data_IF_190097281666
#
_entry.id   IF_190097281666
#
_cell.length_a   1.000
_cell.length_b   1.000
_cell.length_c   1.000
_cell.angle_alpha   90.00
_cell.angle_beta   90.00
_cell.angle_gamma   90.00
#
_symmetry.space_group_name_H-M   'P 1'
#
loop_
_entity.id
_entity.type
_entity.pdbx_description
1 polymer ?
#
# COMPACT_ATOMS: atom_id res chain seq x y z
N UNK A 1 9.44 -4.72 -4.29
CA UNK A 1 8.62 -5.56 -3.44
C UNK A 1 7.60 -6.70 -4.38
N UNK A 2 8.14 -7.88 -4.63
CA UNK A 2 7.08 -8.71 -5.39
C UNK A 2 6.63 -9.81 -4.45
N UNK A 3 5.45 -9.43 -3.91
CA UNK A 3 4.54 -10.67 -3.52
C UNK A 3 4.35 -11.86 -4.24
N UNK A 4 4.09 -12.63 -3.64
CA UNK A 4 3.57 -14.02 -4.35
C UNK A 4 2.23 -14.05 -3.98
N UNK A 5 1.30 -14.49 -4.98
CA UNK A 5 -0.83 -14.39 -4.89
C UNK A 5 -0.70 -15.22 -3.78
N UNK A 6 -0.29 -16.16 -2.98
CA UNK A 6 -0.86 -16.47 -1.73
C UNK A 6 -0.67 -15.53 -0.96
N UNK A 7 0.56 -14.46 -0.48
CA UNK A 7 0.60 -13.51 0.20
C UNK A 7 -0.80 -12.68 -0.03
N UNK A 8 -1.23 -12.13 -1.38
CA UNK A 8 -2.26 -10.92 -1.58
C UNK A 8 -3.14 -11.67 -1.50
N UNK A 9 -3.77 -12.93 -1.25
CA UNK A 9 -5.22 -13.48 -1.23
C UNK A 9 -4.93 -13.53 0.23
N UNK A 10 -3.96 -14.40 1.20
CA UNK A 10 -4.85 -14.64 2.24
C UNK A 10 -3.77 -13.45 3.29
N UNK A 11 -3.26 -12.10 2.54
CA UNK A 11 -2.99 -10.97 3.22
C UNK A 11 -3.96 -10.10 3.63
N UNK A 12 -3.95 -9.19 2.18
CA UNK A 12 -4.55 -7.90 2.50
C UNK A 12 -5.06 -7.73 0.81
N UNK A 13 -3.86 -7.72 0.27
CA UNK A 13 -4.22 -7.26 -1.56
C UNK A 13 -4.46 -6.24 -1.74
N UNK A 14 -3.84 -4.93 -1.35
CA UNK A 14 -4.39 -3.37 -2.01
C UNK A 14 -3.48 -2.97 -2.70
N UNK A 15 -4.29 -2.35 -4.11
CA UNK A 15 -3.47 -1.30 -5.41
C UNK A 15 -4.65 -0.22 -5.27
N UNK A 16 -3.86 0.58 -6.10
CA UNK A 16 -4.40 1.85 -6.86
C UNK A 16 -5.46 1.77 -7.94
N UNK A 17 -6.33 0.60 -8.24
CA UNK A 17 -7.56 0.15 -8.72
C UNK A 17 -8.27 -0.67 -8.00
N UNK A 18 -7.89 -0.62 -6.26
CA UNK A 18 -8.74 -1.56 -5.94
C UNK A 18 -9.95 -0.89 -5.29
N UNK A 19 -10.29 0.70 -5.32
CA UNK A 19 -11.52 1.25 -5.36
C UNK A 19 -12.67 0.68 -6.44
N UNK A 20 -11.84 0.21 -7.35
CA UNK A 20 -12.99 -0.45 -8.20
C UNK A 20 -13.27 -1.48 -8.22
N UNK A 21 -12.21 -2.37 -7.73
CA UNK A 21 -12.44 -4.02 -8.15
C UNK A 21 -12.13 -4.75 -6.22
N UNK A 22 -12.45 -3.88 -5.32
CA UNK A 22 -11.93 -4.15 -4.50
C UNK A 22 -10.69 -4.81 -3.56
N UNK A 23 -9.84 -5.91 -2.55
CA UNK A 23 -9.15 -6.06 -2.14
C UNK A 23 -8.89 -7.28 -3.19
N UNK A 24 -7.66 -7.67 -3.30
CA UNK A 24 -7.10 -8.60 -4.32
C UNK A 24 -8.05 -10.43 -3.98
N UNK A 25 -8.61 -10.58 -3.10
CA UNK A 25 -9.49 -11.48 -3.00
C UNK A 25 -10.63 -11.26 -3.53
N UNK A 26 -10.94 -10.42 -3.92
CA UNK A 26 -12.91 -10.25 -4.57
C UNK A 26 -12.68 -10.26 -5.98
N UNK A 27 -11.50 -10.64 -6.64
CA UNK A 27 -11.14 -10.95 -8.00
C UNK A 27 -10.87 -12.27 -8.19
N UNK A 28 -10.68 -13.00 -6.92
CA UNK A 28 -10.63 -14.42 -6.84
C UNK A 28 -12.10 -15.27 -7.33
N UNK A 29 -11.82 -16.24 -8.14
CA UNK A 29 -13.28 -17.07 -8.41
C UNK A 29 -12.90 -18.42 -7.14
N UNK A 30 -11.84 -19.33 -7.58
CA UNK A 30 -11.30 -20.35 -6.75
C UNK A 30 -10.31 -20.35 -6.12
N UNK A 31 -9.77 -21.05 -5.15
CA UNK A 31 -8.60 -21.61 -4.53
C UNK A 31 -8.78 -22.97 -4.47
N UNK A 32 -7.11 -23.65 -4.85
CA UNK A 32 -7.00 -24.94 -4.25
C UNK A 32 -5.67 -24.81 -2.67
N UNK A 33 -6.16 -25.51 -1.80
CA UNK A 33 -5.42 -25.51 -0.49
C UNK A 33 -4.98 -27.09 -0.34
N UNK A 34 -3.78 -27.32 0.22
CA UNK A 34 -3.42 -28.40 0.95
C UNK A 34 -3.38 -28.16 2.77
N UNK A 35 -4.68 -29.00 2.74
CA UNK A 35 -4.82 -28.66 4.05
C UNK A 35 -4.01 -29.50 5.17
N UNK A 36 -3.76 -29.00 6.63
CA UNK A 36 -3.19 -29.88 7.51
C UNK A 36 -3.15 -31.43 7.77
N UNK A 37 -3.70 -32.22 7.09
CA UNK A 37 -3.81 -34.17 7.02
C UNK A 37 -3.27 -34.24 5.81
N UNK A 38 -2.68 -33.30 4.56
CA UNK A 38 -2.86 -33.08 3.11
C UNK A 38 -3.72 -33.45 2.42
N UNK A 39 -4.80 -33.25 2.52
CA UNK A 39 -5.34 -33.24 1.52
C UNK A 39 -5.46 -31.71 0.59
N UNK A 40 -5.50 -32.61 -0.75
CA UNK A 40 -6.32 -30.57 -1.52
C UNK A 40 -7.34 -31.04 -1.39
N UNK A 41 -7.97 -30.22 -1.70
CA UNK A 41 -9.39 -29.20 -1.53
C UNK A 41 -9.29 -27.77 -2.38
N UNK A 42 -10.79 -27.53 -3.16
CA UNK A 42 -10.71 -27.36 -4.04
C UNK A 42 -11.91 -26.13 -3.33
N UNK A 43 -12.05 -24.49 -2.98
CA UNK A 43 -12.91 -24.23 -2.77
C UNK A 43 -13.66 -23.04 -3.84
N UNK A 44 -14.39 -22.64 -3.89
CA UNK A 44 -15.50 -21.28 -4.50
C UNK A 44 -16.73 -21.18 -3.73
N UNK A 45 -17.35 -19.84 -4.31
CA UNK A 45 -18.53 -19.56 -3.33
C UNK A 45 -19.58 -20.79 -3.20
N UNK A 46 -19.63 -21.52 -4.31
CA UNK A 46 -20.47 -22.68 -4.45
C UNK A 46 -20.11 -24.02 -3.49
N UNK A 47 -19.04 -24.13 -4.56
CA UNK A 47 -17.79 -25.88 -3.24
C UNK A 47 -17.22 -25.32 -2.37
N UNK A 48 -17.45 -25.87 -1.16
CA UNK A 48 -16.61 -25.31 0.48
C UNK A 48 -16.40 -24.18 0.63
N UNK A 49 -17.68 -23.49 0.17
CA UNK A 49 -17.68 -21.70 1.12
C UNK A 49 -17.31 -21.28 1.81
N UNK A 50 -17.70 -22.41 2.72
CA UNK A 50 -17.26 -21.48 4.19
C UNK A 50 -15.54 -21.47 4.59
N UNK A 51 -15.21 -22.39 3.56
CA UNK A 51 -13.75 -22.45 3.60
C UNK A 51 -13.09 -21.29 2.70
N UNK A 52 -13.75 -21.04 1.69
CA UNK A 52 -14.01 -19.63 0.46
C UNK A 52 -13.20 -18.72 0.89
N UNK A 53 -14.37 -18.45 1.88
CA UNK A 53 -15.02 -17.02 2.71
C UNK A 53 -13.62 -17.10 3.83
N UNK A 54 -13.41 -17.71 4.38
CA UNK A 54 -12.18 -17.82 5.49
C UNK A 54 -10.72 -17.94 5.22
N UNK A 55 -10.29 -18.19 4.19
CA UNK A 55 -8.92 -18.42 3.42
C UNK A 55 -8.43 -16.74 3.42
N UNK A 56 -9.14 -15.53 2.72
CA UNK A 56 -8.77 -14.05 2.73
C UNK A 56 -8.84 -14.03 3.99
N UNK A 57 -7.58 -13.31 4.74
CA UNK A 57 -6.87 -12.74 5.60
C UNK A 57 -6.59 -13.81 7.10
N UNK A 58 -6.56 -15.21 6.26
CA UNK A 58 -6.24 -16.31 7.22
C UNK A 58 -4.97 -16.80 7.46
N UNK A 59 -4.00 -15.65 6.97
CA UNK A 59 -2.41 -15.66 6.82
C UNK A 59 -1.65 -16.68 7.18
N UNK A 60 -2.31 -17.74 6.36
CA UNK A 60 -1.65 -18.82 5.71
C UNK A 60 -1.98 -20.42 6.83
N UNK A 61 -3.09 -19.77 8.16
CA UNK A 61 -3.52 -20.66 8.89
C UNK A 61 -4.44 -22.29 8.44
N UNK A 62 -5.05 -21.78 7.83
CA UNK A 62 -5.78 -22.53 7.12
C UNK A 62 -5.21 -24.08 5.84
N UNK A 63 -3.94 -23.80 5.79
CA UNK A 63 -3.47 -24.83 4.66
C UNK A 63 -2.39 -23.63 3.49
N UNK A 64 -1.89 -24.64 2.71
CA UNK A 64 -1.06 -24.15 1.80
C UNK A 64 -1.88 -23.86 0.86
N UNK A 65 -1.87 -22.54 0.12
CA UNK A 65 -2.32 -21.66 -1.22
C UNK A 65 -1.65 -22.53 -2.25
N UNK A 66 -2.05 -23.14 -3.14
CA UNK A 66 -1.49 -24.14 -4.40
C UNK A 66 -1.84 -23.43 -5.24
N UNK A 67 -3.01 -23.20 -5.65
CA UNK A 67 -3.41 -22.38 -7.02
C UNK A 67 -4.81 -21.26 -6.22
N UNK A 68 -5.21 -20.31 -7.49
CA UNK A 68 -6.07 -19.22 -7.39
C UNK A 68 -6.15 -18.84 -8.76
N UNK A 69 -7.48 -19.00 -9.26
CA UNK A 69 -8.43 -18.63 -10.14
C UNK A 69 -8.56 -17.00 -10.09
N UNK A 70 -8.28 -16.27 -10.91
CA UNK A 70 -8.21 -14.89 -10.79
C UNK A 70 -8.70 -14.41 -12.16
N UNK A 71 -10.10 -13.26 -11.62
CA UNK A 71 -10.72 -12.48 -12.55
C UNK A 71 -9.22 -11.49 -13.91
N UNK A 72 -9.28 -11.40 -15.04
CA UNK A 72 -8.45 -10.34 -15.52
C UNK A 72 -8.84 -9.41 -16.01
N UNK A 73 -8.45 -8.09 -16.57
CA UNK A 73 -8.74 -7.37 -17.51
C UNK A 73 -7.95 -7.25 -18.62
N UNK A 74 -8.19 -6.77 -19.62
CA UNK A 74 -7.11 -6.46 -20.98
C UNK A 74 -5.75 -5.26 -20.13
N UNK A 75 -4.91 -5.39 -20.68
CA UNK A 75 -3.50 -4.85 -20.09
C UNK A 75 -3.53 -3.73 -21.89
N UNK A 76 -3.03 -2.18 -21.15
CA UNK A 76 -3.16 -1.37 -22.02
C UNK A 76 -1.14 -1.45 -22.09
N UNK A 77 -0.66 -0.20 -23.18
CA UNK A 77 0.49 -0.58 -22.85
C UNK A 77 1.04 1.07 -22.14
N UNK A 78 0.32 1.68 -21.24
CA UNK A 78 0.67 2.61 -20.69
C UNK A 78 -0.47 3.30 -19.78
N UNK A 79 0.08 3.87 -18.52
CA UNK A 79 -0.20 4.53 -17.53
C UNK A 79 -0.47 6.02 -18.12
N UNK A 80 -1.39 6.48 -18.12
CA UNK A 80 -1.45 8.42 -18.27
C UNK A 80 -2.02 8.40 -17.09
N UNK A 81 -0.67 9.19 -16.19
CA UNK A 81 -0.95 9.24 -14.54
C UNK A 81 -0.75 11.05 -14.52
N UNK A 82 -1.73 11.39 -13.64
CA UNK A 82 -2.10 13.11 -13.66
C UNK A 82 -1.41 13.04 -11.90
N UNK A 83 -1.01 14.29 -11.69
CA UNK A 83 -0.58 14.81 -10.45
C UNK A 83 -0.74 15.88 -10.01
N UNK A 84 -1.61 15.76 -9.10
CA UNK A 84 -2.10 17.12 -8.56
C UNK A 84 -2.15 17.09 -6.88
N UNK A 85 -1.17 18.62 -6.77
CA UNK A 85 -0.73 18.72 -5.70
C UNK A 85 -1.72 19.76 -5.02
N UNK A 86 -2.13 19.13 -3.50
CA UNK A 86 -3.55 19.24 -3.02
C UNK A 86 -2.90 20.05 -1.23
N UNK A 87 -3.59 21.11 -0.98
CA UNK A 87 -3.08 21.64 0.50
C UNK A 87 -4.30 21.81 1.49
N UNK A 88 -3.96 21.40 2.63
CA UNK A 88 -5.17 21.56 3.95
C UNK A 88 -5.66 20.46 4.09
N UNK A 89 -5.57 19.51 4.94
CA UNK A 89 -5.89 18.30 5.48
C UNK A 89 -7.57 18.45 5.05
N UNK A 90 -8.09 18.98 4.96
CA UNK A 90 -10.04 18.84 4.58
C UNK A 90 -9.54 19.02 3.13
N UNK A 91 -9.31 19.81 2.31
CA UNK A 91 -9.30 19.47 0.69
C UNK A 91 -8.47 18.07 0.50
N UNK A 92 -7.27 18.06 0.77
CA UNK A 92 -6.73 16.80 0.80
C UNK A 92 -7.77 15.09 0.85
N UNK A 93 -8.77 15.36 1.82
CA UNK A 93 -9.28 14.02 2.45
C UNK A 93 -10.12 14.38 1.46
N UNK A 94 -11.17 15.46 0.84
CA UNK A 94 -12.29 15.63 -0.11
C UNK A 94 -12.11 14.96 -1.56
N UNK A 95 -10.96 15.73 -2.19
CA UNK A 95 -10.37 15.85 -3.21
C UNK A 95 -9.67 14.40 -3.45
N UNK A 96 -9.32 13.57 -2.36
CA UNK A 96 -8.84 12.03 -2.67
C UNK A 96 -10.09 11.26 -2.87
N UNK A 97 -11.00 11.15 -1.90
CA UNK A 97 -12.61 10.76 -1.98
C UNK A 97 -13.37 11.08 -3.18
N UNK A 98 -13.14 12.06 -4.02
CA UNK A 98 -13.88 12.16 -4.87
C UNK A 98 -13.52 11.70 -5.97
N UNK A 99 -11.53 11.75 -6.08
CA UNK A 99 -10.96 10.62 -6.87
C UNK A 99 -11.01 9.37 -7.25
N UNK A 100 -11.73 9.02 -5.67
CA UNK A 100 -11.81 7.59 -5.64
C UNK A 100 -13.10 6.71 -5.72
N UNK A 101 -14.29 7.60 -6.03
CA UNK A 101 -15.76 7.16 -5.98
C UNK A 101 -15.23 7.82 -7.83
N UNK A 102 -14.64 8.52 -8.65
CA UNK A 102 -14.42 8.25 -9.80
C UNK A 102 -14.41 7.43 -10.77
N UNK A 103 -14.94 6.39 -10.82
CA UNK A 103 -14.95 5.06 -11.67
C UNK A 103 -14.06 5.32 -13.26
N UNK A 104 -13.90 6.49 -13.58
CA UNK A 104 -13.47 6.69 -14.85
C UNK A 104 -11.78 6.50 -14.39
N UNK A 105 -11.33 6.97 -13.22
CA UNK A 105 -10.25 6.50 -12.56
C UNK A 105 -9.59 5.38 -12.89
N UNK A 106 -9.09 4.48 -13.58
CA UNK A 106 -8.76 3.42 -13.26
C UNK A 106 -7.88 3.29 -12.08
N UNK A 107 -7.04 4.00 -11.59
CA UNK A 107 -6.33 4.09 -10.72
C UNK A 107 -6.17 5.32 -10.00
N UNK A 108 -6.04 5.05 -8.92
CA UNK A 108 -6.36 6.47 -7.64
C UNK A 108 -5.04 6.22 -6.54
N UNK A 109 -4.06 6.92 -5.95
CA UNK A 109 -3.18 6.75 -5.40
C UNK A 109 -2.91 8.44 -4.30
N UNK A 110 -2.57 8.28 -3.52
CA UNK A 110 -2.30 9.45 -2.96
C UNK A 110 -1.27 9.71 -1.51
N UNK A 111 0.36 10.83 -2.18
CA UNK A 111 1.24 10.53 -1.40
C UNK A 111 0.92 11.77 -0.75
N UNK A 112 0.83 11.79 0.76
CA UNK A 112 0.77 12.80 1.94
C UNK A 112 1.88 13.11 2.28
N UNK A 113 2.78 14.65 2.58
CA UNK A 113 4.10 14.68 2.99
C UNK A 113 4.31 15.61 4.04
N UNK A 114 2.95 15.79 4.61
CA UNK A 114 2.88 16.91 5.58
C UNK A 114 1.01 16.65 5.88
N UNK A 115 1.02 16.95 7.03
CA UNK A 115 -0.62 17.15 7.67
C UNK A 115 -1.28 17.89 6.48
N UNK A 116 -0.75 18.60 5.88
CA UNK A 116 -1.56 19.91 5.09
C UNK A 116 -0.90 20.13 3.63
N UNK A 117 -0.49 19.06 3.45
CA UNK A 117 -0.11 19.14 1.74
C UNK A 117 0.35 17.27 1.44
N UNK A 118 -0.70 16.94 0.35
CA UNK A 118 -0.40 15.90 -0.63
C UNK A 118 -0.18 15.74 -2.12
N UNK A 119 0.19 15.36 -2.59
CA UNK A 119 -0.23 14.24 -3.96
C UNK A 119 -1.43 13.59 -4.19
N UNK A 120 -2.21 14.36 -5.16
CA UNK A 120 -2.96 12.89 -5.11
C UNK A 120 -2.73 12.59 -6.67
N UNK A 121 -3.01 11.99 -7.01
CA UNK A 121 -2.76 10.63 -8.19
C UNK A 121 -3.48 9.96 -8.57
N UNK A 122 -4.01 10.10 -10.08
CA UNK A 122 -5.58 9.76 -10.83
C UNK A 122 -4.67 9.40 -11.98
N UNK A 123 -5.19 7.67 -12.66
CA UNK A 123 -4.68 7.21 -13.73
C UNK A 123 -5.97 6.57 -14.60
N UNK A 124 -5.32 6.55 -15.72
CA UNK A 124 -6.38 5.72 -17.17
C UNK A 124 -5.01 4.60 -17.74
N UNK A 125 -5.37 3.76 -17.90
CA UNK A 125 -5.01 2.91 -19.14
C UNK A 125 -5.01 3.55 -20.82
N UNK A 126 -3.76 3.27 -21.29
CA UNK A 126 -4.35 3.87 -22.49
C UNK A 126 -3.34 3.06 -23.55
N UNK A 127 -3.33 2.95 -24.72
CA UNK A 127 -1.99 2.70 -26.12
C UNK A 127 -1.36 3.59 -26.59
N UNK A 128 -1.88 5.31 -26.57
CA UNK A 128 -1.43 6.04 -27.06
C UNK A 128 -0.58 7.10 -25.87
N UNK A 129 0.73 7.36 -26.13
CA UNK A 129 1.52 7.73 -25.20
C UNK A 129 2.14 9.12 -25.78
N UNK A 130 1.47 10.43 -25.34
CA UNK A 130 2.36 11.36 -25.58
C UNK A 130 3.86 11.67 -25.76
N UNK A 131 4.70 11.38 -26.80
CA UNK A 131 5.84 11.31 -26.97
C UNK A 131 6.94 12.00 -25.34
N UNK A 132 6.53 13.17 -25.97
CA UNK A 132 7.24 14.37 -24.91
C UNK A 132 6.68 14.57 -23.37
N UNK A 133 6.15 13.45 -23.07
CA UNK A 133 5.17 12.91 -21.44
C UNK A 133 5.59 11.89 -21.21
N UNK A 134 6.41 11.10 -21.99
CA UNK A 134 6.55 9.59 -21.53
C UNK A 134 7.41 9.68 -20.35
N UNK A 135 7.43 9.23 -19.19
CA UNK A 135 8.21 8.53 -17.93
C UNK A 135 8.29 7.53 -17.97
N UNK A 136 9.58 7.24 -17.99
CA UNK A 136 10.64 5.89 -17.79
C UNK A 136 11.21 5.49 -16.50
N UNK A 137 10.17 5.30 -15.35
CA UNK A 137 10.08 5.84 -13.85
C UNK A 137 11.26 4.30 -13.86
N UNK A 138 10.73 3.42 -14.63
CA UNK A 138 11.89 2.16 -13.96
C UNK A 138 13.27 1.89 -14.44
N UNK A 139 14.14 3.26 -15.14
CA UNK A 139 14.97 2.98 -15.55
C UNK A 139 15.82 3.75 -13.97
N UNK A 140 16.50 2.87 -14.01
CA UNK A 140 17.97 2.74 -12.54
C UNK A 140 18.56 4.42 -12.63
N UNK A 141 18.47 5.26 -13.25
CA UNK A 141 19.20 6.50 -12.61
C UNK A 141 18.26 7.61 -12.54
N UNK A 142 16.49 7.02 -12.94
CA UNK A 142 15.39 7.75 -12.39
C UNK A 142 15.13 7.81 -11.17
N UNK A 143 15.03 9.21 -10.24
CA UNK A 143 14.44 9.40 -9.29
C UNK A 143 13.53 8.59 -8.64
N UNK A 144 13.63 8.22 -6.92
CA UNK A 144 12.53 7.36 -6.54
C UNK A 144 11.35 7.94 -6.53
N UNK A 145 10.24 7.49 -7.04
CA UNK A 145 8.73 7.27 -7.12
C UNK A 145 8.42 8.69 -6.49
N UNK A 146 8.58 8.22 -5.42
CA UNK A 146 7.78 9.33 -4.08
C UNK A 146 8.95 10.75 -3.95
N UNK A 147 9.89 10.83 -4.37
CA UNK A 147 10.66 11.86 -4.91
C UNK A 147 10.19 12.96 -6.16
N UNK A 148 10.04 11.65 -6.92
CA UNK A 148 9.60 12.35 -8.38
C UNK A 148 8.12 13.05 -7.92
N UNK A 149 7.24 12.38 -6.97
CA UNK A 149 6.19 12.86 -7.11
C UNK A 149 5.84 14.25 -6.38
N UNK A 150 7.15 14.06 -5.02
CA UNK A 150 7.73 15.21 -4.09
C UNK A 150 7.52 16.67 -4.78
N UNK A 151 8.22 16.46 -5.90
CA UNK A 151 8.99 17.48 -7.03
C UNK A 151 7.22 18.09 -7.81
N UNK A 152 6.27 17.91 -7.67
CA UNK A 152 5.07 18.26 -8.15
C UNK A 152 4.33 19.18 -7.04
N UNK A 153 4.56 18.99 -5.83
CA UNK A 153 3.93 19.61 -4.51
C UNK A 153 5.48 20.81 -4.47
N UNK A 154 6.23 20.32 -4.77
CA UNK A 154 7.73 21.67 -4.37
C UNK A 154 7.49 22.88 -5.30
N UNK A 155 7.24 22.09 -6.89
CA UNK A 155 6.91 23.04 -8.07
C UNK A 155 5.41 23.91 -8.10
N UNK A 156 4.43 23.28 -7.08
CA UNK A 156 3.05 23.82 -6.78
C UNK A 156 2.42 23.49 -8.58
N UNK A 157 2.42 22.57 -9.41
CA UNK A 157 2.52 21.84 -10.45
C UNK A 157 1.72 20.99 -10.54
N UNK A 158 0.71 20.76 -11.27
CA UNK A 158 0.09 19.71 -11.88
C UNK A 158 0.51 19.26 -13.11
N UNK A 159 0.49 18.11 -13.52
CA UNK A 159 1.64 17.06 -14.30
C UNK A 159 0.88 16.08 -15.10
N UNK A 160 0.97 15.64 -16.21
CA UNK A 160 0.52 14.51 -16.59
C UNK A 160 1.43 13.73 -17.40
N UNK A 161 2.01 12.44 -16.83
CA UNK A 161 3.34 11.74 -17.49
C UNK A 161 2.59 10.33 -18.26
N UNK A 162 3.04 9.62 -19.28
CA UNK A 162 2.99 8.18 -19.53
C UNK A 162 3.64 7.62 -18.87
N UNK A 163 3.41 6.48 -17.99
CA UNK A 163 4.42 5.37 -17.41
C UNK A 163 4.15 4.14 -18.16
N UNK A 164 5.19 3.21 -18.71
CA UNK A 164 4.61 2.15 -18.93
C UNK A 164 4.09 1.27 -18.12
N UNK A 165 2.99 0.70 -18.33
CA UNK A 165 2.16 -0.18 -17.44
C UNK A 165 2.89 -1.03 -16.23
N UNK A 166 3.69 -1.56 -16.75
CA UNK A 166 4.97 -2.78 -15.81
C UNK A 166 5.65 -1.92 -14.67
N UNK A 167 6.01 -0.55 -15.27
CA UNK A 167 6.74 0.24 -14.28
C UNK A 167 6.25 0.84 -13.27
N UNK A 168 4.82 0.95 -13.70
CA UNK A 168 3.48 1.86 -13.19
C UNK A 168 3.39 0.75 -11.47
N UNK A 169 2.78 -0.02 -11.87
CA UNK A 169 2.96 -1.54 -10.87
C UNK A 169 4.09 -1.69 -9.88
N UNK A 170 5.60 -1.29 -10.62
CA UNK A 170 6.53 -1.73 -9.93
C UNK A 170 7.23 -0.07 -9.34
N UNK A 171 6.21 0.91 -9.14
CA UNK A 171 6.55 2.50 -8.76
C UNK A 171 7.16 2.37 -7.23
N UNK A 172 6.75 1.54 -6.64
CA UNK A 172 7.39 2.00 -5.15
C UNK A 172 8.25 0.91 -5.12
N UNK A 173 8.97 -0.30 -5.60
CA UNK A 173 9.51 -1.59 -5.86
C UNK A 173 11.00 -0.80 -5.23
N UNK A 174 11.85 -0.05 -6.06
CA UNK A 174 12.89 0.18 -6.06
C UNK A 174 13.44 0.97 -4.63
N UNK A 175 12.78 1.71 -4.13
CA UNK A 175 12.49 2.80 -2.85
C UNK A 175 11.94 1.84 -1.61
N UNK A 176 11.68 1.13 -1.89
CA UNK A 176 10.41 0.39 -0.92
C UNK A 176 9.34 1.17 -0.24
N UNK A 177 8.71 1.46 -0.96
CA UNK A 177 8.23 2.88 -1.18
C UNK A 177 9.30 4.00 -0.90
N UNK A 178 9.50 4.31 0.70
CA UNK A 178 10.92 5.33 0.65
C UNK A 178 11.37 4.70 2.02
N UNK A 179 11.71 3.40 2.72
CA UNK A 179 12.02 3.09 3.63
C UNK A 179 13.72 2.85 3.21
N UNK A 180 13.84 2.66 1.84
CA UNK A 180 15.46 2.82 0.95
C UNK A 180 16.00 3.96 1.90
N UNK A 181 15.46 5.27 2.08
CA UNK A 181 15.78 6.61 2.50
C UNK A 181 16.61 6.56 3.78
N UNK A 182 15.92 5.62 4.68
CA UNK A 182 16.01 5.59 6.39
C UNK A 182 17.46 4.59 6.12
N UNK A 183 17.82 3.76 5.13
CA UNK A 183 18.70 2.58 4.99
C UNK A 183 20.23 3.20 4.14
N UNK A 184 19.77 4.00 3.14
CA UNK A 184 20.28 4.74 2.44
C UNK A 184 20.31 6.57 1.72
N UNK A 185 20.57 7.11 2.76
CA UNK A 185 19.99 8.46 2.92
C UNK A 185 20.21 9.42 1.51
N UNK A 186 21.36 9.21 0.91
CA UNK A 186 22.41 9.47 -0.28
C UNK A 186 21.83 8.67 -1.84
N UNK A 187 21.06 7.59 -1.12
CA UNK A 187 20.96 6.75 -2.82
C UNK A 187 19.79 7.02 -3.36
N UNK A 188 19.04 8.49 -3.24
CA UNK A 188 18.56 9.48 -4.25
C UNK A 188 19.58 10.60 -5.41
N UNK A 189 20.63 10.46 -4.63
CA UNK A 189 21.97 11.19 -5.16
C UNK A 189 21.75 10.62 -6.78
N UNK A 190 21.81 12.03 -8.04
CA UNK A 190 22.29 11.53 -9.17
C UNK A 190 23.12 10.85 -9.31
N UNK A 191 24.00 11.08 -8.57
CA UNK A 191 25.59 10.45 -8.93
C UNK A 191 25.88 8.91 -8.43
N UNK A 192 24.90 8.71 -7.26
CA UNK A 192 24.66 7.57 -7.04
C UNK A 192 23.71 6.62 -7.76
N UNK A 193 22.45 7.11 -7.75
CA UNK A 193 21.80 6.44 -8.99
C UNK A 193 22.21 5.97 -10.48
N UNK A 194 23.29 7.01 -10.98
CA UNK A 194 23.84 6.83 -11.73
C UNK A 194 25.00 5.12 -12.17
N UNK A 195 25.47 5.14 -10.89
CA UNK A 195 26.70 4.68 -10.98
C UNK A 195 26.10 3.23 -9.90
N UNK A 196 25.36 3.34 -8.81
CA UNK A 196 24.73 2.54 -8.61
C UNK A 196 23.50 1.85 -8.36
N UNK A 197 22.88 3.18 -8.86
CA UNK A 197 21.15 2.57 -8.96
C UNK A 197 20.67 1.46 -9.32
N UNK A 198 21.30 0.97 -10.36
CA UNK A 198 20.96 -0.69 -10.70
C UNK A 198 21.16 -1.80 -9.52
N UNK A 199 21.63 -1.71 -8.94
CA UNK A 199 21.63 -2.59 -7.27
C UNK A 199 21.09 -2.23 -6.04
N UNK A 200 19.85 -1.61 -6.24
CA UNK A 200 18.59 -1.18 -5.66
C UNK A 200 17.22 -1.63 -6.76
N UNK A 201 17.06 -2.17 -5.31
CA UNK A 201 17.00 -2.41 -3.84
C UNK A 201 18.00 -3.97 -3.57
N UNK A 202 18.82 -3.23 -2.88
CA UNK A 202 19.68 -4.63 -2.15
C UNK A 202 18.65 -5.98 -1.95
N UNK A 203 18.95 -7.18 -2.07
CA UNK A 203 18.46 -8.32 -1.39
C UNK A 203 18.36 -8.20 -0.09
N UNK A 204 17.38 -8.65 0.28
CA UNK A 204 16.63 -8.57 1.78
C UNK A 204 17.67 -9.09 2.92
N UNK A 205 18.09 -10.72 2.28
CA UNK A 205 19.05 -11.35 2.80
C UNK A 205 20.63 -10.49 3.22
N UNK A 206 21.15 -9.94 2.07
CA UNK A 206 22.03 -9.56 2.54
C UNK A 206 21.89 -7.97 3.26
N UNK A 207 21.15 -7.00 3.13
CA UNK A 207 20.35 -6.28 4.42
C UNK A 207 20.28 -6.88 5.88
N UNK A 208 19.77 -8.46 6.00
CA UNK A 208 19.90 -9.04 7.04
C UNK A 208 20.68 -9.57 7.29
N UNK A 209 21.89 -9.48 6.66
CA UNK A 209 22.98 -10.03 7.39
C UNK A 209 24.44 -8.86 7.76
N UNK A 210 24.10 -7.95 7.09
CA UNK A 210 25.04 -6.78 7.33
C UNK A 210 24.43 -6.42 8.85
N UNK A 211 23.07 -5.95 9.12
CA UNK A 211 22.38 -5.49 10.22
C UNK A 211 22.97 -6.32 11.48
N UNK A 212 23.93 -6.08 12.54
CA UNK A 212 24.40 -6.34 13.67
C UNK A 212 22.91 -6.13 14.86
N UNK A 213 22.96 -7.20 15.69
CA UNK A 213 21.52 -7.39 16.24
C UNK A 213 21.71 -6.04 17.13
N UNK A 214 22.18 -4.94 17.46
CA UNK A 214 21.81 -3.72 17.97
C UNK A 214 21.19 -2.95 17.05
N UNK A 215 21.38 -2.98 15.91
CA UNK A 215 21.01 -1.96 14.63
C UNK A 215 19.27 -2.82 14.73
N UNK A 216 19.61 -4.37 14.48
CA UNK A 216 18.21 -4.87 14.52
C UNK A 216 17.59 -4.12 15.42
N UNK A 217 17.39 -4.42 16.50
CA UNK A 217 16.92 -3.80 17.90
C UNK A 217 16.34 -2.62 17.64
N UNK A 218 17.21 -1.73 17.43
CA UNK A 218 16.92 -0.13 16.80
C UNK A 218 15.76 -0.05 15.99
N UNK A 219 15.79 -0.91 14.73
CA UNK A 219 14.83 -0.95 13.71
C UNK A 219 13.73 -1.31 14.17
N UNK A 220 13.60 -2.33 14.91
CA UNK A 220 11.97 -3.92 15.48
C UNK A 220 11.89 -2.83 16.74
N UNK A 221 12.29 -1.61 16.95
CA UNK A 221 11.96 -0.46 18.61
C UNK A 221 11.34 0.66 17.99
N UNK A 222 11.82 1.03 17.16
CA UNK A 222 11.61 2.47 16.50
C UNK A 222 11.24 2.72 14.68
N UNK A 223 11.24 1.75 14.63
CA UNK A 223 10.32 1.74 12.52
C UNK A 223 9.31 1.90 12.57
N UNK A 224 8.31 2.24 12.38
CA UNK A 224 6.66 2.45 11.71
C UNK A 224 7.14 1.33 10.92
N UNK A 225 5.85 0.57 10.60
CA UNK A 225 5.24 -0.32 9.42
C UNK A 225 3.49 -0.52 9.86
N UNK A 226 2.93 0.06 9.21
CA UNK A 226 1.76 0.41 9.80
C UNK A 226 0.61 0.82 8.33
N UNK A 227 -0.25 -0.31 8.06
CA UNK A 227 -1.14 -0.11 7.39
C UNK A 227 -2.41 -0.28 7.91
N UNK A 228 -3.14 1.09 8.05
CA UNK A 228 -4.36 1.20 8.46
C UNK A 228 -5.32 1.12 7.74
N UNK A 229 -6.62 0.32 7.73
CA UNK A 229 -7.56 0.35 6.71
C UNK A 229 -8.76 1.31 7.54
N UNK A 230 -9.44 2.03 6.88
CA UNK A 230 -10.14 3.10 7.71
C UNK A 230 -11.62 3.54 6.71
N UNK A 231 -12.48 3.42 6.85
CA UNK A 231 -13.81 3.73 6.36
C UNK A 231 -13.40 5.35 5.98
N UNK A 232 -13.51 5.69 4.25
CA UNK A 232 -13.21 7.07 3.79
C UNK A 232 -13.29 8.36 4.27
N UNK A 233 -15.09 8.28 4.88
CA UNK A 233 -15.64 9.22 5.91
C UNK A 233 -14.72 9.82 6.98
N UNK A 234 -13.68 8.21 7.79
CA UNK A 234 -13.31 8.73 9.26
C UNK A 234 -11.44 9.01 8.76
N UNK A 235 -11.29 9.30 7.34
CA UNK A 235 -9.62 9.19 7.16
C UNK A 235 -9.15 10.84 7.71
N UNK A 236 -10.02 11.86 7.54
CA UNK A 236 -9.32 13.36 8.51
C UNK A 236 -8.85 12.96 10.06
N UNK A 237 -9.90 12.42 10.48
CA UNK A 237 -9.80 11.81 11.56
C UNK A 237 -8.36 11.05 12.37
N UNK A 238 -8.77 10.34 11.18
CA UNK A 238 -6.80 9.28 10.97
C UNK A 238 -6.26 10.00 11.00
N UNK A 239 -5.88 10.56 10.01
CA UNK A 239 -4.75 11.45 9.76
C UNK A 239 -4.14 12.32 10.73
N UNK A 240 -5.05 12.81 11.16
CA UNK A 240 -4.94 13.71 12.82
C UNK A 240 -4.27 13.40 13.50
N UNK A 241 -4.91 11.86 13.95
CA UNK A 241 -4.19 11.02 14.89
C UNK A 241 -2.87 10.21 14.52
N UNK A 242 -2.59 9.81 13.08
CA UNK A 242 -1.55 9.67 13.04
C UNK A 242 -0.33 10.87 12.95
N UNK A 243 -0.84 11.90 12.85
CA UNK A 243 0.09 13.37 12.56
C UNK A 243 0.38 13.23 14.78
N UNK A 244 -0.39 13.58 15.30
CA UNK A 244 -0.47 13.71 16.75
C UNK A 244 0.89 12.22 17.39
N UNK A 245 0.12 11.42 16.73
CA UNK A 245 0.95 9.71 17.74
C UNK A 245 1.89 9.63 17.14
N UNK A 246 2.26 9.80 15.96
CA UNK A 246 3.92 8.99 15.35
C UNK A 246 4.28 10.09 14.68
N UNK A 247 3.70 10.61 13.57
CA UNK A 247 4.42 11.92 13.19
C UNK A 247 5.17 11.30 12.15
N UNK A 248 4.92 10.75 11.32
CA UNK A 248 5.91 10.11 10.35
C UNK A 248 5.41 10.30 8.78
N UNK A 249 6.19 10.99 8.00
CA UNK A 249 5.71 10.77 6.45
C UNK A 249 7.29 10.68 5.53
N UNK A 250 7.07 10.22 4.71
CA UNK A 250 5.35 10.50 3.53
C UNK A 250 4.15 9.35 3.95
N UNK A 251 2.98 9.64 4.13
CA UNK A 251 1.92 8.55 4.03
C UNK A 251 1.39 8.22 2.67
N UNK A 252 0.94 6.84 2.83
CA UNK A 252 0.69 6.13 1.35
C UNK A 252 -0.96 5.96 1.55
N UNK A 253 -1.73 6.38 0.55
CA UNK A 253 -2.79 6.48 0.67
C UNK A 253 -3.75 5.63 -0.58
N UNK A 254 -3.95 5.01 -0.30
CA UNK A 254 -4.53 4.24 -0.89
C UNK A 254 -6.27 3.60 -1.52
N UNK A 255 -6.85 4.16 -2.00
CA UNK A 255 -8.55 3.68 -2.04
C UNK A 255 -8.77 2.06 -1.73
N UNK A 256 -10.05 1.90 -1.27
CA UNK A 256 -10.05 0.56 -1.81
C UNK A 256 -12.02 0.30 -0.98
N UNK A 257 -12.44 -0.78 -1.95
CA UNK A 257 -13.91 -1.10 -1.91
C UNK A 257 -14.08 -2.46 -1.10
N UNK A 258 -14.80 -2.51 0.28
CA UNK A 258 -15.26 -3.68 0.68
C UNK A 258 -16.72 -3.54 0.76
N UNK A 259 -17.04 -4.77 -0.10
CA UNK A 259 -18.63 -5.06 -0.24
C UNK A 259 -18.75 -6.12 1.10
N UNK A 260 -20.25 -5.90 1.29
CA UNK A 260 -20.70 -6.42 2.34
C UNK A 260 -20.99 -8.27 2.44
N UNK A 261 -20.95 -8.94 3.32
CA UNK A 261 -20.89 -10.42 3.26
C UNK A 261 -19.85 -10.53 4.31
N UNK A 262 -19.39 -12.13 3.64
CA UNK A 262 -18.77 -13.47 4.86
C UNK A 262 -17.15 -12.96 4.38
N UNK A 263 -16.33 -13.56 5.48
CA UNK A 263 -15.34 -12.99 6.06
C UNK A 263 -14.96 -12.29 7.07
N UNK A 264 -13.49 -12.21 6.71
CA UNK A 264 -13.00 -11.67 8.38
C UNK A 264 -12.75 -10.45 7.91
N UNK A 265 -13.02 -9.29 7.16
CA UNK A 265 -13.31 -8.19 6.44
C UNK A 265 -14.28 -7.77 5.86
N UNK A 266 -15.11 -7.26 6.35
CA UNK A 266 -16.19 -6.75 5.57
C UNK A 266 -17.24 -5.33 6.50
N UNK A 267 -17.24 -3.96 5.63
CA UNK A 267 -18.46 -3.42 6.19
C UNK A 267 -19.43 -4.09 7.64
N UNK A 268 -19.82 -3.10 8.36
CA UNK A 268 -20.31 -3.22 9.30
C UNK A 268 -22.06 -3.02 8.55
N UNK A 269 -21.66 -2.39 7.98
CA UNK A 269 -23.35 -2.16 7.06
C UNK A 269 -23.70 -3.12 6.33
N UNK A 270 -24.79 -3.45 5.64
CA UNK A 270 -25.34 -4.22 4.65
C UNK A 270 -25.03 -4.05 2.90
N UNK A 271 -24.05 -2.33 3.09
CA UNK A 271 -23.85 -2.00 1.85
C UNK A 271 -22.49 -1.92 1.74
N UNK A 272 -21.84 -1.68 0.38
CA UNK A 272 -20.30 -1.75 -0.38
C UNK A 272 -19.58 -0.03 0.51
N UNK A 273 -18.70 -0.10 1.02
CA UNK A 273 -18.15 1.20 1.48
C UNK A 273 -17.08 1.22 0.84
N UNK A 274 -16.71 2.46 0.75
CA UNK A 274 -15.33 3.01 0.25
C UNK A 274 -14.29 3.17 1.38
N UNK A 275 -12.92 2.59 1.69
CA UNK A 275 -12.29 2.89 2.43
C UNK A 275 -10.65 3.57 1.91
N UNK A 276 -10.24 3.50 3.11
CA UNK A 276 -8.74 4.17 2.70
C UNK A 276 -7.72 3.40 3.66
N UNK A 277 -6.76 2.58 2.66
CA UNK A 277 -5.36 2.37 3.29
C UNK A 277 -4.72 3.61 3.68
N UNK A 278 -4.13 3.91 4.95
CA UNK A 278 -2.86 4.80 5.67
C UNK A 278 -1.87 4.18 5.91
N UNK A 279 -1.18 3.83 4.51
CA UNK A 279 0.14 3.46 5.07
C UNK A 279 1.78 4.55 6.03
N UNK A 280 2.28 3.73 6.69
CA UNK A 280 2.98 4.79 7.42
C UNK A 280 4.34 3.76 7.64
N UNK A 281 5.04 4.32 6.44
CA UNK A 281 6.72 3.81 6.77
C UNK A 281 7.70 4.84 7.00
N UNK A 282 8.64 4.42 8.36
CA UNK A 282 9.90 5.15 8.27
C UNK A 282 9.85 5.16 10.24
N UNK A 283 10.84 5.97 10.29
CA UNK A 283 11.19 6.30 11.77
C UNK A 283 10.35 7.81 12.38
N UNK A 284 9.21 7.33 13.53
CA UNK A 284 8.83 8.21 14.22
C UNK A 284 9.31 9.82 15.04
N UNK A 285 8.99 10.38 14.72
CA UNK A 285 9.75 11.77 15.14
C UNK A 285 9.12 12.34 16.47
N UNK A 286 8.30 11.38 16.69
CA UNK A 286 7.80 12.04 18.28
C UNK A 286 9.06 11.21 19.54
N UNK A 287 8.58 11.91 20.94
CA UNK A 287 9.79 11.39 21.55
C UNK A 287 9.06 10.38 22.14
N UNK A 288 9.97 9.54 23.02
CA UNK A 288 9.46 8.48 23.79
C UNK A 288 8.41 7.33 22.94
N UNK A 289 9.06 7.34 21.33
CA UNK A 289 8.27 6.52 20.95
C UNK A 289 8.64 4.45 20.98
N UNK A 290 7.33 4.34 21.60
CA UNK A 290 8.42 2.20 21.71
C UNK A 290 7.25 2.04 20.29
N UNK A 291 7.36 1.26 19.34
CA UNK A 291 6.45 0.85 18.04
C UNK A 291 5.31 -0.32 19.18
N UNK A 292 5.77 -1.24 19.63
CA UNK A 292 4.61 -1.95 20.14
C UNK A 292 3.45 -1.09 20.85
N UNK A 293 4.08 -0.35 21.98
CA UNK A 293 2.72 0.55 22.70
C UNK A 293 2.17 1.40 21.91
N UNK A 294 3.08 2.04 21.44
CA UNK A 294 2.30 3.35 20.38
C UNK A 294 1.38 3.00 19.13
N UNK A 295 1.39 1.29 18.36
CA UNK A 295 0.54 0.93 18.03
C UNK A 295 -0.38 0.37 17.99
N UNK A 296 -0.14 -0.10 19.60
CA UNK A 296 -1.37 -0.71 20.07
C UNK A 296 -2.70 0.43 20.38
N UNK A 297 -1.98 1.47 21.15
CA UNK A 297 -2.56 2.72 21.47
C UNK A 297 -3.65 3.15 20.27
N UNK A 298 -2.72 3.31 19.09
CA UNK A 298 -3.23 4.14 17.79
C UNK A 298 -4.34 3.21 16.89
N UNK A 299 -4.15 1.59 17.08
CA UNK A 299 -5.27 0.47 16.89
C UNK A 299 -6.49 0.73 17.99
N UNK A 300 -6.36 1.21 19.14
CA UNK A 300 -6.98 1.25 20.16
C UNK A 300 -7.90 2.36 20.23
N UNK A 301 -7.15 3.55 19.72
CA UNK A 301 -7.91 4.79 19.66
C UNK A 301 -8.50 4.61 18.63
N UNK A 302 -8.44 4.14 17.41
CA UNK A 302 -9.30 4.27 16.25
C UNK A 302 -10.56 3.41 16.33
N UNK A 303 -10.32 2.29 17.18
CA UNK A 303 -11.49 1.60 17.27
C UNK A 303 -12.20 2.00 18.29
N UNK A 304 -11.47 2.93 19.68
CA UNK A 304 -12.69 2.71 20.28
C UNK A 304 -12.88 4.69 20.86
N UNK A 305 -12.52 4.98 20.08
CA UNK A 305 -12.96 6.86 20.03
C UNK A 305 -13.17 7.27 18.87
N UNK A 306 -12.80 6.96 17.89
CA UNK A 306 -12.95 7.56 16.85
C UNK A 306 -14.62 7.05 15.89
N UNK A 307 -15.34 6.34 17.06
CA UNK A 307 -16.79 5.17 16.61
C UNK A 307 -15.90 4.75 14.82
N UNK A 308 -15.28 4.09 14.92
CA UNK A 308 -14.75 3.40 13.65
C UNK A 308 -14.76 1.98 14.25
N UNK A 309 -15.36 1.31 14.20
CA UNK A 309 -15.38 -0.06 14.75
C UNK A 309 -15.28 -0.84 13.78
N UNK A 310 -15.13 -0.39 12.35
CA UNK A 310 -14.63 -1.31 11.04
C UNK A 310 -13.10 -0.75 10.81
N UNK A 311 -12.29 -0.21 11.61
CA UNK A 311 -10.93 0.54 11.54
C UNK A 311 -9.96 -1.16 11.80
N UNK A 312 -9.50 -1.79 10.38
CA UNK A 312 -8.64 -3.00 10.57
C UNK A 312 -7.30 -2.24 10.41
N UNK A 313 -6.14 -1.87 11.71
CA UNK A 313 -5.09 -1.80 12.39
C UNK A 313 -4.41 -3.50 11.91
N UNK A 314 -3.20 -3.71 11.07
CA UNK A 314 -2.56 -4.62 10.73
C UNK A 314 -1.18 -4.03 11.25
N UNK A 315 -0.72 -4.16 12.76
CA UNK A 315 1.14 -3.88 12.80
C UNK A 315 1.78 -5.19 12.29
N UNK A 316 2.55 -4.67 11.05
CA UNK A 316 3.75 -5.35 10.50
C UNK A 316 5.17 -4.81 11.51
N UNK A 317 4.43 -6.38 12.93
CA UNK A 317 5.59 -5.94 13.97
C UNK A 317 6.77 -6.99 13.03
N UNK A 318 8.11 -5.43 12.88
CA UNK A 318 9.19 -6.04 12.65
C UNK A 318 9.67 -6.33 11.06
N UNK A 319 10.59 -6.22 10.36
CA UNK A 319 11.07 -6.24 9.16
C UNK A 319 10.24 -7.35 8.15
N UNK A 320 9.83 -8.41 9.07
CA UNK A 320 9.29 -9.37 8.49
C UNK A 320 8.19 -9.55 7.59
N UNK A 321 7.39 -8.35 7.93
CA UNK A 321 5.89 -8.33 6.92
C UNK A 321 6.31 -6.98 6.08
N UNK A 322 7.38 -6.34 5.69
CA UNK A 322 8.08 -5.35 4.90
C UNK A 322 8.49 -6.14 3.55
N UNK A 323 9.36 -7.38 4.29
CA UNK A 323 10.08 -7.93 3.47
C UNK A 323 10.04 -9.42 3.82
N UNK A 324 8.43 -9.62 2.63
CA UNK A 324 8.56 -10.99 2.53
C UNK A 324 8.78 -12.03 2.66
N UNK A 325 8.89 -12.68 3.95
CA UNK A 325 9.72 -13.89 4.53
C UNK A 325 9.64 -15.01 3.38
N UNK A 326 10.04 -15.03 2.28
CA UNK A 326 10.19 -17.34 1.75
C UNK A 326 9.90 -17.90 3.23
#
# INVERSE_FOLDING_TARGET
MTSPVGGLVMGTGIESSSHIYGLFQHICVAFELVLADGSLVRCTEEENSDLFHAVPWSCGTLGFLVAAEIKIVPAKSWVKLHYEPVRGLENICKRFAEASENKQNTFVEGLQYTLDTAVIMTGTMTDHAEPDKINRIGLHFQPWFFKHVESHLKGDRTGVEYIPLRQYYHRHTRSIFWELQDIIPFGNNPVFRWLFGWMVPPKISLLKLTQGETIRKLYEQHHVVQDMLIPMKHMQEAITRFHQDINVYPLWLCPFRLPPGRGMVHPKGQEEELYVDIGAYGEPRVKHFEAKASMRQLGEVCKRRARVPDAVCRCVHGTRGILGDV
#
